data_IF_069009847403
#
_entry.id   IF_069009847403
#
_cell.length_a   1.000
_cell.length_b   1.000
_cell.length_c   1.000
_cell.angle_alpha   90.00
_cell.angle_beta   90.00
_cell.angle_gamma   90.00
#
_symmetry.space_group_name_H-M   'P 1'
#
loop_
_entity.id
_entity.type
_entity.pdbx_description
1 polymer ?
#
# COMPACT_ATOMS: atom_id res chain seq x y z
N UNK A 1 16.05 -4.13 -14.74
CA UNK A 1 16.15 -2.84 -16.03
C UNK A 1 16.43 -1.50 -15.53
N UNK A 2 15.67 -1.23 -13.92
CA UNK A 2 15.80 -0.02 -13.49
C UNK A 2 17.11 0.18 -13.13
N UNK A 3 17.91 -0.85 -13.28
CA UNK A 3 19.60 -1.01 -13.04
C UNK A 3 20.43 -0.02 -13.71
N UNK A 4 20.05 -0.33 -15.16
CA UNK A 4 21.09 -0.20 -15.86
C UNK A 4 20.99 1.56 -16.16
N UNK A 5 20.04 2.09 -16.26
CA UNK A 5 20.09 3.78 -16.59
C UNK A 5 20.97 4.33 -15.55
N UNK A 6 20.84 3.95 -14.26
CA UNK A 6 21.50 4.24 -13.13
C UNK A 6 22.61 3.93 -13.12
N UNK A 7 23.32 2.83 -13.46
CA UNK A 7 24.78 1.84 -13.52
C UNK A 7 25.13 3.45 -14.59
N UNK A 8 24.69 3.29 -15.47
CA UNK A 8 25.20 4.31 -16.94
C UNK A 8 25.60 5.78 -16.43
N UNK A 9 24.67 6.31 -15.32
CA UNK A 9 25.33 7.74 -15.12
C UNK A 9 25.84 7.73 -13.91
N UNK A 10 26.10 6.83 -13.22
CA UNK A 10 26.91 6.45 -12.66
C UNK A 10 28.45 6.48 -13.37
N UNK A 11 28.79 5.53 -14.19
CA UNK A 11 29.39 5.60 -15.00
C UNK A 11 30.44 6.47 -15.75
N UNK A 12 29.31 7.46 -16.44
CA UNK A 12 29.27 9.13 -17.04
C UNK A 12 30.05 9.48 -15.80
N UNK A 13 30.02 9.75 -14.59
CA UNK A 13 30.44 10.77 -13.61
C UNK A 13 31.81 10.30 -13.00
N UNK A 14 32.23 8.93 -13.61
CA UNK A 14 33.21 8.37 -13.09
C UNK A 14 34.72 8.72 -14.11
N UNK A 15 34.18 8.34 -15.52
CA UNK A 15 34.74 9.26 -16.30
C UNK A 15 35.43 10.43 -16.25
N UNK A 16 34.84 11.62 -15.28
CA UNK A 16 35.52 12.32 -15.56
C UNK A 16 35.99 12.64 -14.13
N UNK A 17 35.63 12.14 -12.68
CA UNK A 17 35.73 12.55 -11.36
C UNK A 17 36.17 11.13 -10.68
N UNK A 18 36.95 11.24 -10.26
CA UNK A 18 37.81 10.03 -9.03
C UNK A 18 36.47 10.00 -8.08
N UNK A 19 36.14 10.78 -7.64
CA UNK A 19 35.12 10.73 -6.33
C UNK A 19 33.75 11.48 -6.57
N UNK A 20 32.85 10.42 -6.46
CA UNK A 20 31.31 10.62 -6.63
C UNK A 20 30.83 10.78 -5.08
N UNK A 21 30.13 11.67 -5.13
CA UNK A 21 29.35 11.75 -4.04
C UNK A 21 27.65 11.51 -3.97
N UNK A 22 27.35 10.26 -3.49
CA UNK A 22 25.71 10.27 -3.56
C UNK A 22 24.95 10.01 -2.25
N UNK A 23 23.77 11.35 -2.35
CA UNK A 23 23.07 11.34 -1.32
C UNK A 23 21.25 10.81 -1.57
N UNK A 24 21.66 9.93 -0.90
CA UNK A 24 19.71 9.70 -1.14
C UNK A 24 19.27 8.99 0.29
N UNK A 25 18.90 10.11 1.04
CA UNK A 25 18.10 10.37 1.86
C UNK A 25 16.50 10.05 1.89
N UNK A 26 16.26 8.70 0.96
CA UNK A 26 14.35 7.96 1.24
C UNK A 26 15.30 7.13 1.00
N UNK A 27 16.84 6.31 0.94
CA UNK A 27 17.28 4.74 0.83
C UNK A 27 16.83 4.23 -0.07
N UNK A 28 16.45 4.71 -1.49
CA UNK A 28 15.48 3.67 -2.08
C UNK A 28 16.67 2.73 -2.75
N UNK A 29 17.76 2.94 -3.07
CA UNK A 29 18.88 2.43 -3.26
C UNK A 29 19.51 1.59 -2.61
N UNK A 30 19.11 1.07 -1.39
CA UNK A 30 19.44 0.52 -0.64
C UNK A 30 19.53 -1.07 -1.13
N UNK A 31 19.00 -1.84 -1.58
CA UNK A 31 18.77 -3.33 -2.12
C UNK A 31 19.47 -3.46 -3.26
N UNK A 32 19.92 -2.36 -4.17
CA UNK A 32 20.80 -1.71 -5.58
C UNK A 32 22.13 -2.03 -5.00
N UNK A 33 22.62 -1.28 -3.64
CA UNK A 33 24.14 -1.08 -3.27
C UNK A 33 24.65 -2.14 -3.50
N UNK A 34 23.80 -3.43 -3.24
CA UNK A 34 25.06 -4.91 -2.80
C UNK A 34 24.69 -5.15 -4.46
N UNK A 35 24.06 -5.24 -5.21
CA UNK A 35 23.97 -5.45 -6.52
C UNK A 35 24.72 -4.64 -7.49
N UNK A 36 25.54 -3.23 -6.78
CA UNK A 36 26.39 -2.25 -7.80
C UNK A 36 27.43 -2.88 -8.42
N UNK A 37 27.55 -3.25 -9.63
CA UNK A 37 28.91 -3.88 -9.65
C UNK A 37 29.42 -2.66 -10.40
N UNK A 38 30.70 -2.10 -10.36
CA UNK A 38 31.24 -0.97 -10.99
C UNK A 38 32.56 -1.38 -10.65
N UNK A 39 33.48 -0.97 -12.06
CA UNK A 39 34.56 -1.94 -12.67
C UNK A 39 35.71 -0.47 -11.78
N UNK A 40 36.87 -0.70 -10.69
CA UNK A 40 37.50 -0.45 -10.34
C UNK A 40 36.92 1.07 -9.31
N UNK A 41 35.75 0.81 -8.70
CA UNK A 41 34.94 1.88 -7.78
C UNK A 41 35.06 1.18 -7.10
N UNK A 42 35.85 1.95 -5.63
CA UNK A 42 35.13 1.11 -4.06
C UNK A 42 33.58 2.13 -3.90
N UNK A 43 32.74 1.16 -3.47
CA UNK A 43 31.67 1.85 -2.66
C UNK A 43 31.94 2.19 -1.27
N UNK A 44 31.55 2.85 -0.65
CA UNK A 44 31.63 3.17 1.08
C UNK A 44 30.36 3.71 1.41
N UNK A 45 29.52 2.94 1.85
CA UNK A 45 28.57 3.15 2.48
C UNK A 45 28.56 4.10 4.34
N UNK A 46 28.78 5.27 3.97
CA UNK A 46 29.41 6.34 4.47
C UNK A 46 27.99 6.57 5.88
N UNK A 47 27.04 5.41 6.51
CA UNK A 47 26.33 5.82 8.02
C UNK A 47 27.06 5.30 8.86
N UNK A 48 28.08 4.04 8.85
CA UNK A 48 28.52 4.20 10.04
C UNK A 48 30.38 4.42 10.07
N UNK A 49 30.29 4.85 9.20
CA UNK A 49 31.93 5.78 8.58
C UNK A 49 32.25 6.92 9.25
N UNK A 50 33.91 6.28 10.05
CA UNK A 50 34.46 7.72 10.75
C UNK A 50 35.07 8.69 9.49
N UNK A 51 34.35 10.40 8.74
CA UNK A 51 34.67 10.90 8.04
C UNK A 51 36.52 11.39 7.86
N UNK A 52 36.61 11.26 9.29
CA UNK A 52 37.95 11.56 8.87
C UNK A 52 39.22 10.36 8.53
N UNK A 53 38.98 9.16 8.75
CA UNK A 53 39.08 7.68 8.48
C UNK A 53 38.90 7.82 7.15
N UNK A 54 38.27 8.05 6.52
CA UNK A 54 37.52 8.10 5.15
C UNK A 54 38.33 9.19 4.80
N UNK A 55 38.68 10.14 5.28
CA UNK A 55 39.67 11.56 4.07
C UNK A 55 40.99 11.11 4.08
N UNK A 56 41.31 10.51 5.28
CA UNK A 56 42.63 10.09 5.62
C UNK A 56 42.93 8.81 4.58
N UNK A 57 41.86 7.95 3.99
CA UNK A 57 41.65 7.11 3.14
C UNK A 57 41.74 7.37 1.64
N UNK A 58 40.85 8.45 1.53
CA UNK A 58 40.95 9.10 -0.19
C UNK A 58 42.20 9.94 -0.25
N UNK A 59 42.96 10.27 0.49
CA UNK A 59 43.80 11.76 0.34
C UNK A 59 45.33 10.86 0.51
N UNK A 60 45.50 10.68 1.45
CA UNK A 60 47.25 9.69 1.71
C UNK A 60 46.74 8.41 0.97
N UNK A 61 46.21 7.34 2.07
CA UNK A 61 46.10 5.97 1.34
C UNK A 61 45.98 5.16 0.07
N UNK A 62 45.15 5.59 -0.66
CA UNK A 62 44.44 5.00 -1.77
C UNK A 62 44.37 6.63 -2.70
N UNK A 63 45.11 7.46 -3.43
CA UNK A 63 45.30 8.68 -3.63
C UNK A 63 44.69 8.18 -5.63
N UNK A 64 45.03 7.47 -5.88
CA UNK A 64 44.72 6.69 -7.31
C UNK A 64 43.38 6.46 -7.23
N UNK A 65 42.72 5.78 -6.42
CA UNK A 65 41.39 4.94 -6.22
C UNK A 65 40.13 6.02 -6.59
N UNK A 66 39.33 5.28 -7.14
CA UNK A 66 37.69 5.77 -7.34
C UNK A 66 37.21 5.16 -6.00
N UNK A 67 36.15 6.64 -5.22
CA UNK A 67 35.33 6.35 -4.82
C UNK A 67 33.95 6.67 -4.96
N UNK A 68 32.96 6.09 -4.82
CA UNK A 68 31.62 5.99 -4.74
C UNK A 68 31.24 6.44 -3.19
N UNK A 69 30.74 7.54 -2.84
CA UNK A 69 30.54 7.51 -1.56
C UNK A 69 29.26 8.08 -1.25
N UNK A 70 28.15 6.68 -0.53
CA UNK A 70 26.84 6.86 -0.43
C UNK A 70 26.61 7.36 0.90
N UNK A 71 25.56 8.47 0.90
CA UNK A 71 25.01 9.03 2.08
C UNK A 71 23.30 8.67 1.99
N UNK A 72 22.78 8.18 3.28
CA UNK A 72 21.74 8.16 3.54
C UNK A 72 20.64 9.32 4.29
N UNK A 73 21.48 10.21 3.82
CA UNK A 73 20.80 11.57 4.39
C UNK A 73 21.43 13.21 3.18
N UNK A 74 20.53 14.00 3.38
CA UNK A 74 21.19 14.98 2.55
C UNK A 74 22.03 15.42 3.12
N UNK A 75 22.92 16.38 2.04
CA UNK A 75 24.04 16.81 2.17
C UNK A 75 24.48 17.78 3.63
N UNK A 76 24.95 17.61 4.31
CA UNK A 76 25.08 19.07 5.58
C UNK A 76 25.92 20.20 5.45
N UNK A 77 25.01 21.16 6.11
CA UNK A 77 25.23 22.49 5.96
C UNK A 77 26.99 22.61 5.59
N UNK A 78 27.65 24.12 5.10
CA UNK A 78 29.21 23.68 4.80
C UNK A 78 29.75 23.39 6.24
N UNK A 79 29.38 24.66 7.44
CA UNK A 79 30.23 24.80 8.56
C UNK A 79 30.29 23.27 9.16
N UNK A 80 29.46 22.50 8.87
CA UNK A 80 29.35 20.74 9.37
C UNK A 80 30.01 19.64 8.12
N UNK A 81 30.53 20.08 7.23
CA UNK A 81 30.80 19.46 6.06
C UNK A 81 32.22 18.85 6.52
N UNK A 82 32.50 17.72 6.94
CA UNK A 82 33.61 17.62 7.16
C UNK A 82 34.95 17.14 5.79
N UNK A 83 34.08 16.67 4.86
CA UNK A 83 34.64 16.23 4.03
C UNK A 83 34.34 17.09 2.42
N UNK A 84 33.60 18.59 2.76
CA UNK A 84 33.80 19.98 2.13
C UNK A 84 35.01 20.08 1.39
N UNK A 85 35.95 19.75 1.77
CA UNK A 85 37.71 20.20 0.79
C UNK A 85 37.06 19.01 -0.21
N UNK A 86 36.74 18.29 0.15
CA UNK A 86 37.04 16.70 -1.10
C UNK A 86 35.85 16.88 -1.70
N UNK A 87 34.62 17.58 -1.64
CA UNK A 87 33.70 17.83 -2.01
C UNK A 87 33.91 18.74 -3.04
N UNK A 88 34.42 19.61 -3.29
CA UNK A 88 35.04 21.07 -3.51
C UNK A 88 35.53 20.65 -5.08
N UNK A 89 36.29 19.61 -5.16
CA UNK A 89 37.08 19.11 -6.33
C UNK A 89 36.44 17.77 -6.84
N UNK A 90 35.46 17.22 -6.35
CA UNK A 90 34.79 16.18 -6.75
C UNK A 90 33.63 16.33 -7.19
N UNK A 91 32.81 15.27 -7.79
CA UNK A 91 31.77 15.55 -8.44
C UNK A 91 30.11 14.93 -7.25
N UNK A 92 28.95 15.41 -7.85
CA UNK A 92 27.99 14.72 -6.68
C UNK A 92 26.93 14.04 -8.23
N UNK A 93 26.33 13.21 -7.21
CA UNK A 93 25.66 12.39 -8.54
C UNK A 93 23.96 12.27 -7.52
N UNK A 94 23.45 12.90 -8.36
CA UNK A 94 21.70 12.51 -7.49
C UNK A 94 20.85 11.99 -8.65
N UNK A 95 20.29 10.82 -8.45
CA UNK A 95 19.43 9.89 -8.89
C UNK A 95 18.05 10.80 -8.86
N UNK A 96 17.80 11.27 -10.51
CA UNK A 96 16.86 11.81 -10.55
C UNK A 96 15.28 10.50 -10.85
N UNK A 97 15.09 10.08 -9.31
CA UNK A 97 14.03 9.80 -8.85
C UNK A 97 13.31 9.42 -10.01
N UNK A 98 12.42 10.53 -10.06
CA UNK A 98 11.28 10.72 -11.34
C UNK A 98 11.93 10.48 -12.51
N UNK A 99 12.50 10.80 -13.36
CA UNK A 99 13.47 10.39 -14.54
C UNK A 99 13.24 8.95 -14.73
N UNK A 100 14.12 8.59 -13.57
CA UNK A 100 14.20 7.02 -13.45
C UNK A 100 12.84 6.02 -13.10
N UNK A 101 11.97 6.75 -12.57
CA UNK A 101 10.59 6.11 -12.48
C UNK A 101 9.66 5.90 -13.93
N UNK A 102 10.08 7.24 -14.19
CA UNK A 102 8.92 7.62 -15.94
C UNK A 102 9.88 6.61 -16.98
N UNK A 103 11.12 6.56 -17.00
CA UNK A 103 11.96 5.60 -17.80
C UNK A 103 11.33 4.28 -17.46
N UNK A 104 11.22 4.43 -16.61
CA UNK A 104 11.05 2.40 -16.10
C UNK A 104 9.38 2.17 -16.23
N UNK A 105 8.41 3.08 -16.10
CA UNK A 105 7.57 2.89 -16.58
C UNK A 105 7.12 3.41 -18.01
N UNK A 106 8.17 3.38 -19.06
CA UNK A 106 8.14 3.64 -20.94
C UNK A 106 7.27 4.97 -21.09
N UNK A 107 7.34 5.80 -19.88
CA UNK A 107 6.58 7.37 -20.36
C UNK A 107 7.26 7.97 -20.80
N UNK A 108 7.40 8.34 -22.02
CA UNK A 108 8.43 9.71 -22.51
C UNK A 108 8.33 10.89 -21.84
N UNK A 109 7.01 11.55 -21.68
CA UNK A 109 6.18 13.10 -21.02
C UNK A 109 7.22 13.07 -19.91
N UNK A 110 8.51 14.27 -20.08
CA UNK A 110 8.43 15.02 -18.82
C UNK A 110 7.91 16.06 -17.97
N UNK A 111 6.76 16.00 -18.59
CA UNK A 111 5.66 16.89 -17.27
C UNK A 111 5.36 16.45 -16.11
N UNK A 112 5.07 14.66 -16.03
CA UNK A 112 4.77 14.33 -15.00
C UNK A 112 5.74 13.67 -13.38
N UNK A 113 7.53 14.95 -14.55
CA UNK A 113 7.84 14.66 -13.18
C UNK A 113 7.92 15.10 -11.72
N UNK A 114 7.42 16.26 -11.87
CA UNK A 114 6.74 17.10 -10.63
C UNK A 114 5.94 16.38 -9.58
N UNK A 115 4.87 15.26 -10.60
CA UNK A 115 3.74 15.00 -10.23
C UNK A 115 4.21 13.25 -9.21
N UNK A 116 5.22 12.90 -10.21
CA UNK A 116 5.86 11.70 -9.11
C UNK A 116 6.58 12.15 -8.22
N UNK A 117 7.61 13.28 -8.39
CA UNK A 117 8.32 13.70 -7.17
C UNK A 117 7.87 13.91 -5.77
N UNK A 118 6.02 14.84 -6.06
CA UNK A 118 5.35 14.95 -5.03
C UNK A 118 4.75 13.37 -4.31
N UNK A 119 4.31 12.58 -5.27
CA UNK A 119 3.63 11.42 -4.86
C UNK A 119 4.97 10.39 -4.36
N UNK A 120 6.74 10.27 -4.29
CA UNK A 120 7.41 9.81 -4.11
C UNK A 120 7.10 8.43 -3.02
N UNK A 121 6.77 8.97 -2.06
CA UNK A 121 6.10 7.82 -1.20
C UNK A 121 5.08 6.43 -1.43
N UNK A 122 4.42 6.99 -2.70
CA UNK A 122 3.85 5.47 -3.27
C UNK A 122 4.91 4.96 -3.99
N UNK A 123 5.87 4.71 -4.71
CA UNK A 123 6.65 4.08 -5.12
C UNK A 123 7.65 3.00 -4.29
N UNK A 124 7.51 1.70 -4.39
CA UNK A 124 8.18 0.38 -3.77
C UNK A 124 8.38 -0.61 -4.70
N UNK A 125 9.45 -0.92 -4.94
CA UNK A 125 9.71 -1.87 -6.31
C UNK A 125 8.40 -2.91 -6.60
N UNK A 126 7.67 -3.62 -5.71
CA UNK A 126 6.60 -4.55 -5.38
C UNK A 126 5.85 -3.11 -6.41
N UNK A 127 5.60 -1.80 -6.00
CA UNK A 127 4.03 -1.03 -6.32
C UNK A 127 4.20 -0.40 -7.84
N UNK A 128 5.80 -0.01 -8.30
CA UNK A 128 6.24 0.33 -9.10
C UNK A 128 6.04 -1.01 -10.09
N UNK A 129 6.60 -1.92 -10.02
CA UNK A 129 6.29 -3.48 -10.68
C UNK A 129 4.89 -3.62 -11.43
N UNK A 130 3.69 -3.52 -10.09
CA UNK A 130 2.14 -3.63 -10.50
C UNK A 130 2.06 -2.38 -10.97
N UNK A 131 2.38 -1.24 -11.02
CA UNK A 131 1.90 0.41 -11.43
C UNK A 131 2.40 -0.21 -13.08
N UNK A 132 3.69 -0.51 -13.11
CA UNK A 132 4.51 -0.71 -14.81
C UNK A 132 3.23 -1.79 -15.53
N UNK A 133 2.42 -2.72 -15.00
CA UNK A 133 1.30 -3.48 -15.81
C UNK A 133 0.26 -2.47 -16.34
N UNK A 134 -0.20 -1.84 -15.22
CA UNK A 134 -1.55 -0.59 -15.87
C UNK A 134 -1.13 0.15 -16.74
N UNK A 135 0.26 0.95 -16.50
CA UNK A 135 0.42 1.97 -17.42
C UNK A 135 0.36 1.65 -19.03
N UNK A 136 0.15 2.84 -20.03
CA UNK A 136 -0.10 2.92 -21.45
C UNK A 136 0.72 4.28 -21.76
N UNK A 137 0.76 4.25 -22.88
CA UNK A 137 1.87 5.11 -23.38
C UNK A 137 1.44 6.79 -23.97
N UNK A 138 0.02 6.90 -23.20
CA UNK A 138 -0.37 8.25 -22.75
C UNK A 138 -0.59 8.47 -21.59
N UNK A 139 -0.02 8.79 -20.31
CA UNK A 139 -0.54 9.02 -19.16
C UNK A 139 -0.70 10.49 -19.02
N UNK A 140 -1.82 10.87 -17.79
CA UNK A 140 -1.91 12.24 -17.61
C UNK A 140 -1.73 12.01 -16.03
N UNK A 141 -1.98 13.24 -15.20
CA UNK A 141 -2.05 12.88 -13.96
C UNK A 141 -3.03 12.18 -13.15
N UNK A 142 -4.31 12.47 -14.06
CA UNK A 142 -5.06 11.50 -13.33
C UNK A 142 -5.33 10.98 -13.64
N UNK A 143 -5.04 9.72 -14.66
CA UNK A 143 -4.81 8.33 -14.99
C UNK A 143 -4.06 7.80 -13.83
N UNK A 144 -2.70 7.99 -13.90
CA UNK A 144 -1.70 7.98 -13.24
C UNK A 144 -2.23 7.78 -11.69
N UNK A 145 -2.83 8.97 -10.92
CA UNK A 145 -3.23 8.58 -9.39
C UNK A 145 -4.37 7.76 -10.01
N UNK A 146 -5.42 7.02 -10.71
CA UNK A 146 -6.21 6.21 -10.78
C UNK A 146 -5.27 5.21 -10.78
N UNK A 147 -4.34 4.82 -11.14
CA UNK A 147 -3.80 3.49 -11.49
C UNK A 147 -2.90 3.21 -9.91
N UNK A 148 -2.54 4.15 -9.58
CA UNK A 148 -1.59 3.96 -8.13
C UNK A 148 -3.15 3.40 -7.54
N UNK A 149 -4.10 3.85 -7.16
CA UNK A 149 -5.72 3.92 -6.10
C UNK A 149 -5.77 2.25 -6.61
N UNK A 150 -5.73 1.64 -8.01
CA UNK A 150 -5.86 0.27 -8.10
C UNK A 150 -4.99 -1.01 -7.64
N UNK A 151 -3.34 -0.08 -7.90
CA UNK A 151 -2.49 -0.92 -7.81
C UNK A 151 -2.82 -0.72 -5.87
N UNK A 152 -2.66 0.07 -4.49
CA UNK A 152 -3.42 -0.40 -3.56
C UNK A 152 -4.59 -1.13 -3.45
N UNK A 153 -5.34 -0.93 -4.08
CA UNK A 153 -6.94 -1.91 -3.77
C UNK A 153 -6.58 -3.49 -4.60
N UNK A 154 -5.69 -3.51 -5.31
CA UNK A 154 -5.06 -4.81 -5.52
C UNK A 154 -5.70 -5.20 -6.76
N UNK A 155 -6.32 -4.51 -7.79
CA UNK A 155 -6.56 -4.79 -8.91
C UNK A 155 -5.67 -4.74 -9.99
N UNK A 156 -5.94 -5.66 -10.88
CA UNK A 156 -5.20 -5.49 -12.23
C UNK A 156 -5.82 -4.99 -13.26
N UNK A 157 -6.74 -4.28 -13.23
CA UNK A 157 -7.02 -3.03 -14.35
C UNK A 157 -7.80 -2.28 -13.47
N UNK A 158 -7.46 -0.82 -13.88
CA UNK A 158 -7.63 0.55 -13.92
C UNK A 158 -8.93 1.23 -13.86
N UNK A 159 -10.01 0.01 -14.20
CA UNK A 159 -11.36 0.59 -14.21
C UNK A 159 -12.09 0.72 -12.56
N UNK A 160 -12.75 1.58 -12.48
CA UNK A 160 -13.36 1.84 -11.70
C UNK A 160 -14.35 1.13 -10.89
N UNK A 161 -15.12 0.31 -11.79
CA UNK A 161 -16.12 -0.72 -10.96
C UNK A 161 -15.44 -1.82 -10.30
N UNK A 162 -14.39 -1.90 -11.21
CA UNK A 162 -13.16 -3.32 -10.94
C UNK A 162 -13.04 -3.20 -8.99
N UNK A 163 -12.16 -1.87 -9.00
CA UNK A 163 -11.55 -0.96 -7.85
C UNK A 163 -12.50 -1.39 -6.85
N UNK A 164 -14.12 -0.23 -7.19
CA UNK A 164 -15.35 -0.43 -6.21
C UNK A 164 -15.52 -2.21 -6.11
N UNK A 165 -15.54 -2.86 -6.49
CA UNK A 165 -15.75 -4.19 -6.30
C UNK A 165 -14.95 -5.08 -5.11
N UNK A 166 -13.61 -4.32 -5.71
CA UNK A 166 -12.74 -5.16 -4.68
C UNK A 166 -13.13 -4.28 -3.22
N UNK A 167 -13.12 -3.25 -2.90
CA UNK A 167 -13.02 -2.22 -1.59
C UNK A 167 -14.24 -3.17 -0.93
N UNK A 168 -15.62 -3.23 -1.76
CA UNK A 168 -16.83 -3.93 -1.05
C UNK A 168 -16.56 -5.21 -0.74
N UNK A 169 -15.90 -5.76 -1.59
CA UNK A 169 -15.43 -7.53 -1.60
C UNK A 169 -14.61 -7.63 -0.07
N UNK A 170 -13.69 -7.00 0.25
CA UNK A 170 -12.76 -6.57 1.55
C UNK A 170 -13.94 -6.24 2.65
N UNK A 171 -14.42 -4.87 2.81
CA UNK A 171 -15.87 -5.06 3.65
C UNK A 171 -16.56 -5.70 3.85
N UNK A 172 -17.07 -6.96 3.13
CA UNK A 172 -18.07 -7.60 3.66
C UNK A 172 -16.59 -8.73 3.87
N UNK A 173 -16.01 -9.30 3.34
CA UNK A 173 -14.87 -10.16 4.03
C UNK A 173 -14.43 -9.84 5.81
N UNK A 174 -14.22 -8.88 5.94
CA UNK A 174 -13.98 -7.76 7.22
C UNK A 174 -14.99 -8.09 8.34
N UNK A 175 -15.84 -8.71 7.63
CA UNK A 175 -17.42 -8.69 8.46
C UNK A 175 -16.96 -10.23 8.72
N UNK A 176 -16.59 -11.24 8.68
CA UNK A 176 -16.14 -12.72 9.19
C UNK A 176 -14.90 -13.20 9.79
N UNK A 177 -13.99 -12.67 9.26
CA UNK A 177 -12.67 -12.42 10.06
C UNK A 177 -11.83 -11.35 10.67
N UNK A 178 -11.02 -11.87 11.31
CA UNK A 178 -10.36 -10.59 12.17
C UNK A 178 -9.24 -10.06 11.37
N UNK A 179 -8.77 -10.33 10.33
CA UNK A 179 -8.19 -9.77 9.20
C UNK A 179 -8.29 -8.22 9.06
N UNK A 180 -8.28 -7.54 8.90
CA UNK A 180 -8.57 -6.03 8.67
C UNK A 180 -7.96 -5.80 7.34
N UNK A 181 -7.92 -6.39 5.92
CA UNK A 181 -7.67 -5.88 4.40
C UNK A 181 -7.86 -4.51 3.92
N UNK A 182 -9.46 -4.80 4.26
CA UNK A 182 -9.83 -3.56 4.15
C UNK A 182 -9.39 -2.13 5.01
N UNK A 183 -8.93 -2.31 6.15
CA UNK A 183 -8.10 -1.04 6.92
C UNK A 183 -6.64 -1.08 6.32
N UNK A 184 -6.04 -1.86 5.93
CA UNK A 184 -4.72 -1.99 5.58
C UNK A 184 -4.98 -1.18 4.31
N UNK A 185 -6.03 -1.60 3.65
CA UNK A 185 -5.93 -0.79 2.35
C UNK A 185 -6.29 0.81 2.03
N UNK A 186 -7.09 1.10 3.22
CA UNK A 186 -8.16 2.37 3.64
C UNK A 186 -6.12 3.33 4.39
N UNK A 187 -5.89 2.73 5.28
CA UNK A 187 -5.00 2.92 5.80
C UNK A 187 -3.81 3.59 4.49
N UNK A 188 -3.27 2.57 3.40
CA UNK A 188 -2.38 2.56 2.77
C UNK A 188 -2.93 3.82 1.50
N UNK A 189 -4.28 3.99 1.41
CA UNK A 189 -4.45 5.23 0.74
C UNK A 189 -4.70 6.77 1.64
N UNK A 190 -4.73 6.51 2.77
CA UNK A 190 -4.11 7.65 3.53
C UNK A 190 -2.78 8.21 3.93
N UNK A 191 -2.48 6.95 4.29
CA UNK A 191 -0.78 7.05 4.25
C UNK A 191 -0.16 8.13 2.61
N UNK A 192 -0.32 7.56 1.59
CA UNK A 192 0.16 8.03 0.21
C UNK A 192 -0.63 9.00 -0.54
N UNK A 193 -1.92 9.87 0.22
CA UNK A 193 -2.74 10.98 -0.34
C UNK A 193 -3.36 10.54 -1.77
N UNK A 194 -4.31 9.21 -1.31
CA UNK A 194 -4.55 8.86 -2.61
C UNK A 194 -6.56 8.50 -2.36
N UNK A 195 -6.44 8.94 -0.55
CA UNK A 195 -8.19 8.73 -0.64
C UNK A 195 -9.19 9.63 -1.04
N UNK A 196 -8.30 11.16 -1.16
CA UNK A 196 -9.34 12.59 -2.32
C UNK A 196 -9.18 12.10 -3.26
N UNK A 197 -8.14 11.84 -4.16
CA UNK A 197 -8.49 10.64 -5.41
C UNK A 197 -9.37 9.82 -5.72
N UNK A 198 -9.42 8.79 -5.12
CA UNK A 198 -10.60 7.88 -5.26
C UNK A 198 -12.18 8.69 -4.99
N UNK A 199 -12.09 9.29 -3.99
CA UNK A 199 -13.47 9.76 -4.01
C UNK A 199 -13.77 11.00 -5.26
N UNK A 200 -12.97 11.85 -5.74
CA UNK A 200 -12.64 12.54 -7.14
C UNK A 200 -13.05 11.54 -7.93
N UNK A 201 -12.48 10.53 -8.28
CA UNK A 201 -12.95 9.53 -9.42
C UNK A 201 -14.23 9.21 -9.48
N UNK A 202 -14.90 8.59 -7.88
CA UNK A 202 -16.20 8.82 -8.05
C UNK A 202 -17.33 9.41 -8.14
N UNK A 203 -16.92 10.65 -7.45
CA UNK A 203 -17.39 11.80 -8.13
C UNK A 203 -17.94 12.03 -9.77
N UNK A 204 -16.66 12.35 -10.47
CA UNK A 204 -16.56 11.95 -11.75
C UNK A 204 -17.34 11.08 -12.61
N UNK A 205 -17.24 9.89 -12.33
CA UNK A 205 -17.61 8.63 -13.09
C UNK A 205 -18.96 8.10 -12.58
N UNK A 206 -19.33 8.53 -11.16
CA UNK A 206 -20.41 7.74 -10.74
C UNK A 206 -21.37 8.95 -10.26
N UNK A 207 -21.14 10.24 -10.17
CA UNK A 207 -22.07 11.22 -9.55
C UNK A 207 -21.98 11.26 -8.06
N UNK A 208 -20.68 10.44 -7.49
CA UNK A 208 -21.40 10.31 -5.77
C UNK A 208 -20.71 11.42 -5.09
N UNK A 209 -21.44 12.56 -4.53
CA UNK A 209 -21.44 13.50 -3.76
C UNK A 209 -21.71 13.06 -1.85
N UNK A 210 -20.76 13.34 -1.22
CA UNK A 210 -20.43 13.51 0.19
C UNK A 210 -20.36 14.59 0.95
N UNK A 211 -20.06 15.02 2.00
CA UNK A 211 -19.48 16.06 2.94
C UNK A 211 -18.48 15.37 3.62
N UNK A 212 -18.78 13.62 4.19
CA UNK A 212 -17.90 13.39 4.53
C UNK A 212 -18.27 11.15 3.80
N UNK A 213 -17.42 11.55 2.70
CA UNK A 213 -17.40 9.94 2.17
C UNK A 213 -16.54 9.10 3.09
N UNK A 214 -17.88 7.74 3.44
CA UNK A 214 -17.16 6.93 3.85
C UNK A 214 -17.81 5.94 3.11
N UNK A 215 -17.01 4.31 3.00
CA UNK A 215 -17.10 3.45 2.24
C UNK A 215 -19.03 2.71 2.67
N UNK A 216 -19.26 2.75 4.01
CA UNK A 216 -20.59 2.09 4.51
C UNK A 216 -21.44 3.45 3.45
N UNK A 217 -21.41 4.72 3.61
CA UNK A 217 -22.42 5.64 2.54
C UNK A 217 -22.53 5.27 1.42
N UNK A 218 -21.16 5.07 0.55
CA UNK A 218 -20.95 4.84 -0.58
C UNK A 218 -22.02 3.62 -1.04
N UNK A 219 -21.66 2.00 -0.33
CA UNK A 219 -22.40 0.88 -0.35
C UNK A 219 -24.28 1.62 -0.03
N UNK A 220 -24.48 2.00 1.31
CA UNK A 220 -25.68 2.71 0.93
C UNK A 220 -26.49 2.83 -0.07
N UNK A 221 -25.40 4.53 -0.93
CA UNK A 221 -26.26 5.00 -1.97
C UNK A 221 -26.29 3.97 -2.99
N UNK A 222 -25.34 3.38 -3.07
CA UNK A 222 -25.49 1.90 -4.34
C UNK A 222 -26.52 0.99 -4.33
N UNK A 223 -26.90 0.45 -3.16
CA UNK A 223 -27.83 -0.10 -2.44
C UNK A 223 -29.30 0.23 -3.35
N UNK A 224 -29.52 2.06 -2.76
CA UNK A 224 -30.80 2.35 -3.60
C UNK A 224 -30.84 2.28 -4.93
N UNK A 225 -32.09 2.23 -5.52
CA UNK A 225 -32.67 2.05 -6.83
C UNK A 225 -32.37 2.94 -7.85
N UNK A 226 -32.06 4.16 -7.35
CA UNK A 226 -32.03 5.84 -8.21
C UNK A 226 -30.88 5.71 -9.22
N UNK A 227 -29.70 5.12 -8.35
CA UNK A 227 -28.14 5.05 -9.00
C UNK A 227 -28.57 4.45 -10.52
N UNK A 228 -27.74 5.67 -11.52
CA UNK A 228 -27.61 5.13 -12.48
C UNK A 228 -27.22 3.59 -13.04
N UNK A 229 -28.39 3.15 -13.56
CA UNK A 229 -28.66 1.34 -13.70
C UNK A 229 -27.67 0.79 -14.47
N UNK A 230 -26.43 1.46 -15.08
CA UNK A 230 -25.00 0.63 -15.90
C UNK A 230 -24.25 -0.18 -15.10
N UNK A 231 -24.26 0.07 -13.72
CA UNK A 231 -23.36 -1.28 -13.40
C UNK A 231 -24.35 -2.49 -12.90
N UNK A 232 -25.44 -2.72 -12.41
CA UNK A 232 -26.09 -3.89 -12.70
C UNK A 232 -26.04 -5.08 -13.08
N UNK A 233 -25.97 -4.55 -14.91
CA UNK A 233 -26.38 -5.37 -15.68
C UNK A 233 -25.31 -6.37 -16.33
N UNK A 234 -23.71 -5.67 -16.15
CA UNK A 234 -22.88 -6.46 -16.55
C UNK A 234 -22.46 -7.56 -16.26
N UNK A 235 -22.38 -7.99 -14.86
CA UNK A 235 -21.86 -9.32 -13.93
C UNK A 235 -22.66 -9.87 -12.40
N UNK A 236 -24.02 -9.95 -13.44
CA UNK A 236 -24.95 -10.66 -12.73
C UNK A 236 -24.39 -11.97 -12.12
N UNK A 237 -23.51 -12.88 -12.31
CA UNK A 237 -23.58 -13.84 -12.04
C UNK A 237 -22.60 -14.02 -10.27
N UNK A 238 -21.83 -12.57 -10.36
CA UNK A 238 -21.10 -12.56 -9.05
C UNK A 238 -22.00 -12.00 -7.78
N UNK A 239 -22.52 -11.24 -8.15
CA UNK A 239 -23.51 -10.10 -7.51
C UNK A 239 -24.82 -10.90 -6.87
N UNK A 240 -24.76 -12.45 -7.47
CA UNK A 240 -26.12 -13.16 -6.68
C UNK A 240 -25.34 -13.88 -6.00
N UNK A 241 -24.26 -13.90 -5.71
CA UNK A 241 -23.68 -15.16 -4.59
C UNK A 241 -23.37 -14.51 -2.90
N UNK A 242 -22.98 -13.01 -3.36
CA UNK A 242 -22.25 -12.29 -1.79
C UNK A 242 -23.82 -11.47 -1.39
N UNK A 243 -24.78 -11.01 -1.78
CA UNK A 243 -25.53 -9.88 -1.24
C UNK A 243 -27.40 -10.28 -0.76
N UNK A 244 -27.52 -11.83 -0.87
CA UNK A 244 -29.10 -12.37 -1.18
C UNK A 244 -29.15 -12.99 -0.49
N UNK A 245 -28.12 -13.53 0.57
CA UNK A 245 -28.37 -14.42 1.90
C UNK A 245 -29.54 -13.81 3.15
N UNK A 246 -29.55 -12.98 3.04
CA UNK A 246 -29.94 -12.33 4.26
C UNK A 246 -31.78 -11.04 3.79
N UNK A 247 -32.48 -12.17 3.36
CA UNK A 247 -34.15 -11.66 3.92
C UNK A 247 -35.02 -13.00 3.67
N UNK A 248 -34.83 -13.86 4.31
CA UNK A 248 -36.02 -15.02 4.54
C UNK A 248 -36.20 -14.41 5.87
N UNK A 249 -36.65 -13.90 6.42
CA UNK A 249 -37.84 -13.99 7.76
C UNK A 249 -39.02 -13.65 7.34
N UNK A 250 -39.73 -14.29 7.48
CA UNK A 250 -41.42 -14.90 6.94
C UNK A 250 -42.04 -14.10 7.35
N UNK A 251 -42.66 -13.18 6.70
CA UNK A 251 -44.03 -12.03 7.26
C UNK A 251 -44.79 -12.25 8.25
N UNK A 252 -44.77 -11.94 9.31
CA UNK A 252 -45.76 -12.14 10.36
C UNK A 252 -47.59 -12.83 9.58
N UNK A 253 -48.10 -13.72 9.67
CA UNK A 253 -49.56 -14.33 9.57
C UNK A 253 -50.44 -13.38 10.08
N UNK A 254 -50.92 -12.34 9.39
CA UNK A 254 -52.08 -11.95 10.01
C UNK A 254 -53.76 -13.03 10.00
N UNK A 255 -54.04 -13.38 10.99
CA UNK A 255 -55.11 -14.42 11.25
C UNK A 255 -56.36 -13.06 10.70
N UNK A 256 -56.75 -13.58 9.84
CA UNK A 256 -58.49 -13.45 8.62
C UNK A 256 -59.40 -12.56 10.16
N UNK A 257 -59.82 -11.74 9.99
CA UNK A 257 -61.08 -11.07 10.71
C UNK A 257 -62.30 -11.68 10.46
N UNK A 258 -62.75 -12.09 11.53
CA UNK A 258 -64.08 -12.21 11.03
C UNK A 258 -65.06 -11.69 12.12
N UNK A 259 -66.04 -11.21 12.31
CA UNK A 259 -67.06 -10.41 13.17
C UNK A 259 -67.61 -10.90 14.22
N UNK A 260 -67.61 -10.15 15.51
CA UNK A 260 -68.68 -10.93 16.34
C UNK A 260 -67.56 -10.75 17.85
N UNK A 261 -68.25 -9.28 18.22
CA UNK A 261 -68.02 -8.68 19.59
C UNK A 261 -69.01 -9.21 20.43
N UNK A 262 -68.90 -9.58 21.87
CA UNK A 262 -68.90 -8.64 22.46
C UNK A 262 -67.86 -8.34 23.79
N UNK A 263 -67.75 -7.48 23.92
CA UNK A 263 -67.03 -7.01 25.51
C UNK A 263 -67.04 -8.33 27.05
N UNK A 264 -65.78 -8.24 27.69
CA UNK A 264 -65.91 -7.79 28.67
C UNK A 264 -64.10 -7.61 28.75
N UNK A 265 -63.76 -6.38 29.76
CA UNK A 265 -62.71 -6.03 30.82
C UNK A 265 -61.92 -6.59 31.25
N UNK A 266 -60.46 -6.94 31.29
CA UNK A 266 -59.55 -7.23 32.21
C UNK A 266 -57.99 -7.11 31.92
N UNK A 267 -56.87 -6.25 32.55
CA UNK A 267 -55.79 -6.57 32.95
C UNK A 267 -54.43 -6.91 32.12
N UNK A 268 -53.70 -5.98 32.08
CA UNK A 268 -52.30 -6.12 31.68
C UNK A 268 -51.59 -6.98 32.04
N UNK A 269 -50.50 -8.05 31.62
CA UNK A 269 -49.21 -8.08 32.51
C UNK A 269 -48.25 -7.66 31.49
N UNK A 270 -47.15 -7.26 32.05
CA UNK A 270 -45.83 -6.71 32.03
C UNK A 270 -45.04 -7.91 31.40
N UNK A 271 -44.29 -8.31 30.27
CA UNK A 271 -43.82 -9.71 29.65
C UNK A 271 -42.42 -8.93 29.82
N UNK A 272 -41.65 -9.15 30.32
CA UNK A 272 -40.26 -9.25 31.20
C UNK A 272 -39.61 -10.29 30.25
N UNK A 273 -38.76 -10.26 29.08
CA UNK A 273 -38.11 -11.40 29.11
C UNK A 273 -36.53 -11.47 29.12
N UNK A 274 -36.32 -12.28 30.42
CA UNK A 274 -35.09 -12.62 30.46
C UNK A 274 -33.80 -13.32 29.43
N UNK A 275 -32.97 -12.63 28.79
CA UNK A 275 -31.40 -13.21 27.76
C UNK A 275 -31.31 -14.49 28.68
N UNK A 276 -31.28 -15.52 28.61
CA UNK A 276 -31.03 -16.53 28.56
C UNK A 276 -29.47 -16.78 27.75
N UNK A 277 -28.61 -16.78 28.04
CA UNK A 277 -27.36 -16.60 27.20
C UNK A 277 -27.09 -18.16 27.61
N UNK A 278 -27.49 -19.59 26.53
CA UNK A 278 -26.58 -20.82 26.93
C UNK A 278 -25.36 -20.88 26.64
N UNK A 279 -24.17 -21.17 27.28
CA UNK A 279 -22.83 -21.36 26.83
C UNK A 279 -23.05 -22.98 27.06
N UNK A 280 -22.38 -23.50 25.86
CA UNK A 280 -22.02 -25.06 25.57
C UNK A 280 -20.48 -25.48 25.61
N UNK A 281 -20.71 -25.53 27.58
CA UNK A 281 -19.20 -26.57 27.87
C UNK A 281 -19.15 -28.00 26.86
N UNK A 282 -18.09 -28.32 26.27
CA UNK A 282 -18.17 -29.41 26.21
C UNK A 282 -16.56 -29.74 26.50
N UNK A 283 -16.86 -31.18 27.75
CA UNK A 283 -15.39 -31.18 28.33
C UNK A 283 -15.23 -32.74 28.27
N UNK A 284 -14.59 -33.43 27.41
CA UNK A 284 -14.19 -35.05 27.71
C UNK A 284 -14.42 -35.94 28.11
N UNK A 285 -14.80 -37.41 27.53
CA UNK A 285 -13.84 -38.78 27.82
C UNK A 285 -13.13 -39.43 26.80
N UNK A 286 -11.36 -39.21 27.35
CA UNK A 286 -11.12 -40.21 27.98
C UNK A 286 -10.70 -41.76 26.88
N UNK A 287 -9.69 -41.75 26.56
CA UNK A 287 -8.87 -43.33 26.55
C UNK A 287 -7.15 -43.09 26.47
N UNK A 288 -6.71 -44.23 27.51
CA UNK A 288 -5.33 -44.35 27.76
C UNK A 288 -4.20 -44.48 26.80
N UNK A 289 -3.04 -44.56 26.15
CA UNK A 289 -1.93 -45.32 26.59
C UNK A 289 -0.87 -44.94 27.16
N UNK A 290 0.23 -45.12 27.44
CA UNK A 290 1.60 -44.82 27.92
C UNK A 290 2.72 -44.48 27.07
N UNK A 291 3.41 -43.87 27.96
CA UNK A 291 5.12 -43.77 27.65
C UNK A 291 5.82 -43.31 26.94
N UNK A 292 7.18 -42.17 26.54
CA UNK A 292 8.21 -42.37 27.40
C UNK A 292 8.53 -40.92 27.87
N UNK A 293 8.76 -40.86 29.22
CA UNK A 293 9.85 -39.70 29.27
C UNK A 293 10.79 -39.47 28.37
N UNK A 294 11.71 -38.50 28.06
CA UNK A 294 13.34 -38.00 28.03
C UNK A 294 13.34 -36.86 28.19
N UNK A 295 13.54 -36.77 29.61
CA UNK A 295 14.06 -34.93 29.91
C UNK A 295 15.66 -35.25 29.83
N UNK A 296 16.30 -34.25 28.76
CA UNK A 296 17.25 -33.90 28.72
C UNK A 296 18.19 -32.44 29.63
N UNK A 297 18.32 -32.44 30.34
CA UNK A 297 18.90 -31.12 31.29
C UNK A 297 19.95 -31.13 30.70
N UNK A 298 20.01 -29.19 30.32
CA UNK A 298 21.56 -28.40 30.54
C UNK A 298 21.87 -28.67 31.25
N UNK A 299 23.32 -28.99 31.60
CA UNK A 299 24.46 -27.56 32.50
C UNK A 299 25.64 -27.78 32.38
N UNK A 300 26.13 -27.12 32.27
CA UNK A 300 27.74 -26.27 31.77
C UNK A 300 29.10 -26.80 32.20
N UNK A 301 29.86 -26.72 31.28
CA UNK A 301 31.16 -26.63 31.74
C UNK A 301 32.18 -26.07 29.92
#
# INVERSE_FOLDING_TARGET
MQNQEFIAGLKAKFAEHRIVFWHDPDKRFLEELDNLELENVTLLDMTDQSQLAVKKRIEIDEPEQQFLLWFPHDAPPKEFDWLLDIRLYSTEFHADFAAITLNTLGIPQLGLREHIQRRKAFFSIKRLSALKGLVTEQENEASLDKKMVAVIAGVKTAKTEEILFSLITQYVNQQKDDDSDLENTLAMLKRHDLEGVLWDILNQEMGYQAEHPTLENLILKLSVPIFPRRLIRRNANGWKKTCWSRRQAEPPRWPLWSPGAPTVATKKPMIIVHSRCRMRCDQKTSTVSARRMICTSAKPH
#
